data_IF_659288733593
#
_entry.id   IF_659288733593
#
_cell.length_a   1.000
_cell.length_b   1.000
_cell.length_c   1.000
_cell.angle_alpha   90.00
_cell.angle_beta   90.00
_cell.angle_gamma   90.00
#
_symmetry.space_group_name_H-M   'P 1'
#
loop_
_entity.id
_entity.type
_entity.pdbx_description
1 polymer ?
#
# COMPACT_ATOMS: atom_id res chain seq x y z
N UNK A 1 21.94 -21.50 -7.85
CA UNK A 1 20.92 -20.35 -7.12
C UNK A 1 20.20 -19.86 -8.50
N UNK A 2 19.05 -19.55 -8.96
CA UNK A 2 18.54 -18.73 -9.96
C UNK A 2 18.41 -17.07 -9.35
N UNK A 3 18.58 -16.77 -10.65
CA UNK A 3 18.73 -15.16 -10.28
C UNK A 3 17.64 -14.19 -11.03
N UNK A 4 17.36 -13.18 -10.12
CA UNK A 4 16.06 -12.63 -10.39
C UNK A 4 16.27 -11.22 -10.87
N UNK A 5 16.15 -10.68 -12.39
CA UNK A 5 16.81 -9.53 -12.65
C UNK A 5 15.45 -8.37 -11.98
N UNK A 6 16.12 -7.80 -11.03
CA UNK A 6 14.58 -6.82 -10.56
C UNK A 6 14.61 -5.57 -11.25
N UNK A 7 13.77 -4.99 -11.81
CA UNK A 7 13.58 -3.81 -12.80
C UNK A 7 13.08 -2.94 -12.10
N UNK A 8 13.56 -1.70 -11.60
CA UNK A 8 12.98 -0.52 -10.79
C UNK A 8 14.06 0.60 -11.68
N UNK A 9 13.66 1.70 -10.93
CA UNK A 9 14.14 2.60 -11.34
C UNK A 9 14.91 3.57 -9.72
N UNK A 10 14.19 3.04 -8.87
CA UNK A 10 14.88 2.85 -7.31
C UNK A 10 15.71 1.92 -7.44
N UNK A 11 17.15 2.17 -6.75
CA UNK A 11 17.81 1.23 -5.92
C UNK A 11 17.16 0.31 -4.95
N UNK A 12 16.78 -1.10 -5.22
CA UNK A 12 16.04 -1.61 -4.41
C UNK A 12 17.15 -1.81 -3.22
N UNK A 13 18.46 -1.65 -3.33
CA UNK A 13 19.59 -2.24 -2.12
C UNK A 13 19.72 -1.14 -1.12
N UNK A 14 19.17 0.41 -1.45
CA UNK A 14 19.49 1.27 -0.69
C UNK A 14 18.51 2.35 -0.68
N UNK A 15 17.48 2.46 -1.65
CA UNK A 15 16.32 3.37 -1.16
C UNK A 15 15.17 2.72 -0.32
N UNK A 16 14.92 2.90 0.88
CA UNK A 16 13.97 2.50 1.46
C UNK A 16 13.08 3.74 1.52
N UNK A 17 12.74 4.88 1.15
CA UNK A 17 11.07 5.41 0.75
C UNK A 17 10.27 4.73 -0.52
N UNK A 18 11.25 4.92 -1.76
CA UNK A 18 10.23 4.54 -2.94
C UNK A 18 9.42 3.19 -2.56
N UNK A 19 7.97 3.89 -2.96
CA UNK A 19 6.83 2.77 -2.63
C UNK A 19 6.51 2.57 -1.11
N UNK A 20 6.82 3.61 -0.13
CA UNK A 20 6.58 3.63 1.32
C UNK A 20 7.73 2.69 1.79
N UNK A 21 9.14 2.25 0.88
CA UNK A 21 9.80 1.15 1.77
C UNK A 21 9.55 -0.47 1.06
N UNK A 22 8.94 -0.19 -0.01
CA UNK A 22 8.10 -1.64 -0.42
C UNK A 22 9.22 -2.14 -1.54
N UNK A 23 9.71 -1.00 -2.38
CA UNK A 23 10.83 -1.61 -3.12
C UNK A 23 12.18 -2.56 -2.81
N UNK A 24 12.43 -1.51 -1.69
CA UNK A 24 12.88 -2.21 -0.76
C UNK A 24 13.01 -3.79 -0.02
N UNK A 25 11.76 -3.89 0.38
CA UNK A 25 11.36 -5.01 0.92
C UNK A 25 10.99 -6.12 0.21
N UNK A 26 10.64 -5.84 -1.10
CA UNK A 26 10.28 -6.98 -1.94
C UNK A 26 11.73 -7.82 -2.28
N UNK A 27 12.65 -6.78 -3.04
CA UNK A 27 13.82 -7.46 -2.92
C UNK A 27 14.63 -8.18 -2.00
N UNK A 28 14.40 -8.00 -0.89
CA UNK A 28 14.62 -8.69 0.39
C UNK A 28 13.89 -10.51 0.70
N UNK A 29 12.48 -9.72 0.82
CA UNK A 29 11.74 -11.31 0.13
C UNK A 29 11.93 -12.09 -0.93
N UNK A 30 12.20 -10.94 -1.93
CA UNK A 30 12.88 -12.45 -2.87
C UNK A 30 14.08 -13.27 -2.76
N UNK A 31 15.19 -12.36 -1.77
CA UNK A 31 16.47 -13.04 -1.50
C UNK A 31 15.86 -13.92 -0.53
N UNK A 32 15.05 -14.08 0.45
CA UNK A 32 14.93 -14.59 1.63
C UNK A 32 14.29 -15.66 1.33
N UNK A 33 13.27 -15.76 0.15
CA UNK A 33 12.94 -17.18 -0.74
C UNK A 33 14.10 -17.66 -1.64
N UNK A 34 15.19 -17.43 -1.07
CA UNK A 34 16.58 -18.06 -2.01
C UNK A 34 16.63 -17.76 -3.23
N UNK A 35 16.55 -16.61 -3.70
CA UNK A 35 16.71 -16.07 -5.22
C UNK A 35 17.99 -15.28 -5.27
N UNK A 36 19.13 -15.00 -6.08
CA UNK A 36 19.81 -14.13 -6.28
C UNK A 36 18.91 -13.13 -7.09
N UNK A 37 19.16 -11.52 -6.45
CA UNK A 37 18.52 -10.58 -7.06
C UNK A 37 19.85 -9.59 -7.46
N UNK A 38 19.68 -9.35 -8.57
CA UNK A 38 20.28 -8.34 -9.71
C UNK A 38 19.38 -7.21 -9.69
N UNK A 39 19.66 -5.88 -9.48
CA UNK A 39 19.39 -4.53 -9.95
C UNK A 39 19.37 -4.33 -11.77
N UNK A 40 17.93 -4.38 -12.38
CA UNK A 40 18.17 -3.55 -13.45
C UNK A 40 17.58 -2.47 -13.42
N UNK A 41 18.26 -1.21 -13.23
CA UNK A 41 17.74 0.23 -13.42
C UNK A 41 17.34 0.34 -15.00
N UNK A 42 16.28 1.60 -14.79
CA UNK A 42 15.52 1.96 -15.99
C UNK A 42 15.41 3.53 -15.79
N UNK A 43 15.81 4.56 -16.83
CA UNK A 43 15.38 5.65 -16.64
C UNK A 43 14.15 6.22 -17.26
N UNK A 44 13.30 6.66 -16.22
CA UNK A 44 12.48 7.57 -16.53
C UNK A 44 12.05 8.75 -16.90
N UNK A 45 13.37 9.62 -17.17
CA UNK A 45 13.75 11.16 -16.72
C UNK A 45 14.55 11.45 -17.88
N UNK A 46 14.89 10.90 -18.82
CA UNK A 46 15.84 11.04 -20.51
C UNK A 46 15.31 12.72 -20.58
N UNK A 47 16.18 13.14 -21.53
CA UNK A 47 15.68 14.36 -22.64
C UNK A 47 13.93 14.08 -23.50
N UNK A 48 13.92 12.64 -23.99
CA UNK A 48 12.93 11.67 -24.84
C UNK A 48 11.45 11.77 -23.77
N UNK A 49 12.26 11.57 -22.76
CA UNK A 49 10.60 11.64 -21.61
C UNK A 49 10.33 12.73 -20.86
N UNK A 50 11.06 13.73 -21.47
CA UNK A 50 10.80 15.56 -20.95
C UNK A 50 9.89 16.21 -21.95
N UNK A 51 10.24 15.78 -23.37
CA UNK A 51 9.60 16.07 -24.66
C UNK A 51 8.57 15.27 -24.45
N UNK A 52 8.08 14.08 -24.39
CA UNK A 52 7.00 13.50 -24.40
C UNK A 52 6.42 13.50 -22.78
N UNK A 53 6.35 14.07 -21.63
CA UNK A 53 5.61 14.89 -20.94
C UNK A 53 5.16 16.04 -21.22
N UNK A 54 5.89 16.86 -22.10
CA UNK A 54 5.96 18.48 -22.36
C UNK A 54 4.72 18.20 -23.11
N UNK A 55 4.51 17.59 -24.46
CA UNK A 55 3.78 17.66 -25.11
C UNK A 55 2.29 17.23 -24.71
N UNK A 56 2.49 15.87 -23.90
CA UNK A 56 0.82 15.62 -23.01
C UNK A 56 0.45 16.36 -22.48
N UNK A 57 1.13 17.10 -21.49
CA UNK A 57 0.93 18.46 -20.72
C UNK A 57 0.16 19.33 -21.90
N UNK A 58 0.83 20.05 -22.96
CA UNK A 58 0.55 20.54 -24.18
C UNK A 58 -1.13 20.17 -24.24
N UNK A 59 -0.89 19.20 -24.55
CA UNK A 59 -2.52 18.57 -25.61
C UNK A 59 -3.51 18.28 -24.56
N UNK A 60 -3.17 17.93 -22.98
CA UNK A 60 -4.19 17.65 -22.09
C UNK A 60 -3.89 18.66 -20.56
N UNK A 61 -3.24 19.14 -20.46
CA UNK A 61 -3.43 20.23 -19.31
C UNK A 61 -2.24 19.62 -18.44
N UNK A 62 -2.15 19.90 -17.29
CA UNK A 62 -1.24 19.61 -15.95
C UNK A 62 -1.63 18.63 -15.33
N UNK A 63 -2.91 18.74 -15.03
CA UNK A 63 -2.96 17.33 -14.05
C UNK A 63 -3.51 15.85 -14.69
N UNK A 64 -2.84 15.67 -15.75
CA UNK A 64 -3.01 14.47 -16.39
C UNK A 64 -1.70 13.69 -16.26
N UNK A 65 -2.26 12.55 -16.16
CA UNK A 65 -1.16 11.17 -16.24
C UNK A 65 -0.17 11.52 -17.29
N UNK A 66 0.82 10.94 -17.81
CA UNK A 66 1.82 11.34 -18.38
C UNK A 66 2.80 9.79 -18.29
N UNK A 67 2.12 8.83 -17.85
CA UNK A 67 3.42 8.15 -18.00
C UNK A 67 2.78 6.60 -18.29
N UNK A 68 1.15 6.48 -18.27
CA UNK A 68 0.50 5.61 -18.56
C UNK A 68 0.34 5.45 -20.17
N UNK A 69 1.16 5.32 -21.02
CA UNK A 69 0.86 5.27 -22.47
C UNK A 69 2.64 4.64 -22.93
N UNK A 70 1.86 3.78 -24.51
CA UNK A 70 2.77 3.22 -25.43
C UNK A 70 4.23 3.96 -25.44
N UNK A 71 4.32 5.08 -25.35
CA UNK A 71 5.43 5.95 -25.55
C UNK A 71 6.67 6.09 -24.66
N UNK A 72 6.02 6.34 -23.31
CA UNK A 72 6.35 6.56 -22.20
C UNK A 72 7.12 5.22 -22.27
N UNK A 73 6.30 3.93 -21.67
CA UNK A 73 6.84 2.19 -21.54
C UNK A 73 8.18 2.01 -22.29
N UNK A 74 7.74 2.62 -24.04
CA UNK A 74 8.79 2.40 -25.22
C UNK A 74 10.49 3.02 -24.55
N UNK A 75 10.27 4.08 -24.06
CA UNK A 75 11.11 4.96 -24.07
C UNK A 75 12.18 4.76 -22.72
N UNK A 76 11.21 3.85 -22.00
CA UNK A 76 11.87 3.60 -20.31
C UNK A 76 13.01 2.09 -20.95
N UNK A 77 11.74 1.27 -21.22
CA UNK A 77 12.66 0.05 -22.50
C UNK A 77 13.75 0.10 -23.04
N UNK A 78 13.69 1.26 -24.17
CA UNK A 78 15.10 1.62 -24.31
C UNK A 78 16.34 1.48 -23.27
N UNK A 79 16.02 1.94 -22.36
CA UNK A 79 17.32 2.56 -21.29
C UNK A 79 17.85 1.23 -20.46
N UNK A 80 16.84 -0.09 -20.75
CA UNK A 80 17.55 -0.93 -19.81
C UNK A 80 18.69 -1.42 -20.55
N UNK A 81 19.90 -1.56 -19.69
CA UNK A 81 20.90 -2.87 -19.93
C UNK A 81 20.63 -4.42 -20.46
N UNK A 82 20.51 -4.50 -21.68
CA UNK A 82 20.38 -6.18 -22.11
C UNK A 82 22.01 -6.93 -21.37
N UNK A 83 22.53 -6.43 -21.07
CA UNK A 83 23.87 -7.45 -21.05
C UNK A 83 23.61 -7.66 -19.17
N UNK A 84 22.83 -7.04 -18.36
CA UNK A 84 22.32 -6.83 -17.14
C UNK A 84 21.11 -8.18 -17.32
N UNK A 85 20.31 -8.32 -18.03
CA UNK A 85 19.10 -8.76 -18.32
C UNK A 85 19.66 -10.30 -18.61
N UNK A 86 20.35 -10.75 -19.60
CA UNK A 86 21.01 -11.73 -20.15
C UNK A 86 21.86 -12.49 -18.69
N UNK A 87 22.49 -11.87 -17.89
CA UNK A 87 22.90 -12.85 -16.66
C UNK A 87 21.80 -13.18 -15.79
N UNK A 88 20.01 -12.67 -15.78
CA UNK A 88 19.00 -13.51 -15.00
C UNK A 88 18.05 -14.72 -15.74
N UNK A 89 17.68 -15.18 -14.96
CA UNK A 89 16.72 -16.22 -15.21
C UNK A 89 15.56 -15.75 -15.45
N UNK A 90 15.16 -14.97 -14.76
CA UNK A 90 13.65 -13.98 -14.41
C UNK A 90 13.53 -13.00 -14.35
N UNK A 91 13.15 -11.84 -14.75
CA UNK A 91 12.69 -10.47 -14.38
C UNK A 91 11.50 -10.45 -13.82
N UNK A 92 11.61 -9.46 -12.61
CA UNK A 92 10.85 -9.25 -11.49
C UNK A 92 10.71 -7.75 -11.91
N UNK A 93 9.28 -7.47 -11.87
CA UNK A 93 8.96 -5.59 -12.23
C UNK A 93 7.70 -5.53 -11.27
N UNK A 94 8.17 -4.60 -10.12
CA UNK A 94 7.72 -4.04 -9.10
C UNK A 94 6.95 -2.98 -9.66
N UNK A 95 5.71 -2.98 -10.65
CA UNK A 95 5.06 -2.01 -11.46
C UNK A 95 5.44 -1.95 -12.78
N UNK A 96 5.07 -1.46 -13.56
CA UNK A 96 5.71 -1.48 -15.03
C UNK A 96 5.99 -2.60 -15.97
N UNK A 97 5.36 -3.78 -16.05
CA UNK A 97 5.93 -4.50 -16.63
C UNK A 97 4.76 -4.43 -18.38
N UNK A 98 4.32 -3.24 -18.46
CA UNK A 98 4.09 -3.06 -19.87
C UNK A 98 5.32 -2.83 -20.66
N UNK A 99 6.51 -2.45 -19.82
CA UNK A 99 7.59 -2.18 -20.79
C UNK A 99 8.59 -3.53 -21.30
N UNK A 100 8.04 -4.67 -20.83
CA UNK A 100 8.15 -5.88 -21.68
C UNK A 100 8.03 -5.98 -22.59
N UNK A 101 6.43 -5.47 -23.24
CA UNK A 101 5.53 -5.33 -24.41
C UNK A 101 6.39 -4.45 -25.67
N UNK A 102 7.29 -3.87 -25.32
CA UNK A 102 8.02 -2.87 -26.35
C UNK A 102 9.34 -3.42 -26.31
N UNK A 103 9.94 -4.10 -25.92
CA UNK A 103 11.01 -4.51 -25.88
C UNK A 103 11.50 -5.94 -25.51
N UNK A 104 11.22 -7.01 -26.41
CA UNK A 104 11.37 -8.30 -25.96
C UNK A 104 13.08 -8.62 -25.08
N UNK A 105 12.77 -9.52 -23.68
CA UNK A 105 13.94 -10.12 -22.88
C UNK A 105 14.18 -11.18 -23.37
N UNK A 106 13.51 -11.74 -23.61
CA UNK A 106 13.54 -13.43 -23.84
C UNK A 106 13.71 -14.20 -22.66
N UNK A 107 12.96 -13.47 -21.44
CA UNK A 107 12.81 -14.20 -20.01
C UNK A 107 11.33 -14.08 -19.81
N UNK A 108 11.35 -15.12 -18.49
CA UNK A 108 9.92 -15.04 -18.00
C UNK A 108 9.98 -14.07 -17.06
N UNK A 109 8.53 -12.79 -17.30
CA UNK A 109 8.38 -11.97 -16.26
C UNK A 109 7.42 -12.16 -15.31
N UNK A 110 7.60 -12.00 -14.16
CA UNK A 110 7.20 -11.51 -12.89
C UNK A 110 6.44 -10.25 -13.01
N UNK A 111 5.12 -9.94 -12.96
CA UNK A 111 4.58 -8.92 -12.32
C UNK A 111 4.32 -8.58 -11.39
N UNK A 112 4.71 -7.70 -10.42
CA UNK A 112 3.88 -7.51 -8.79
C UNK A 112 3.49 -5.71 -8.79
N UNK A 113 2.29 -5.63 -8.40
CA UNK A 113 1.56 -4.38 -8.13
C UNK A 113 0.66 -4.67 -7.51
N UNK A 114 0.00 -3.25 -6.42
CA UNK A 114 -1.12 -3.15 -5.25
C UNK A 114 -2.32 -3.16 -6.23
N UNK A 115 -2.21 -2.50 -7.64
CA UNK A 115 -3.41 -1.88 -8.13
C UNK A 115 -3.09 -2.20 -9.72
N UNK A 116 -4.07 -2.36 -10.58
CA UNK A 116 -4.45 -2.57 -11.96
C UNK A 116 -4.89 -0.88 -12.98
N UNK A 117 -4.09 -0.25 -13.47
CA UNK A 117 -4.71 0.83 -14.56
C UNK A 117 -6.32 1.54 -14.24
N UNK A 118 -7.13 0.35 -14.31
CA UNK A 118 -8.53 0.43 -14.68
C UNK A 118 -9.17 0.69 -13.21
N UNK A 119 -9.13 0.29 -12.09
CA UNK A 119 -9.15 0.00 -10.61
C UNK A 119 -8.78 1.41 -10.27
N UNK A 120 -8.04 2.13 -10.85
CA UNK A 120 -7.68 3.36 -10.40
C UNK A 120 -8.04 4.70 -11.00
N UNK A 121 -9.12 4.57 -11.74
CA UNK A 121 -10.15 5.40 -12.34
C UNK A 121 -11.45 5.57 -11.28
N UNK A 122 -11.46 7.17 -11.19
CA UNK A 122 -12.45 7.70 -10.28
C UNK A 122 -11.82 7.25 -8.96
N UNK A 123 -11.18 6.60 -8.80
CA UNK A 123 -10.40 6.52 -7.25
C UNK A 123 -9.66 7.05 -6.83
N UNK A 124 -8.18 7.14 -7.59
CA UNK A 124 -6.87 8.01 -7.05
C UNK A 124 -6.87 8.82 -8.42
N UNK A 125 -7.51 8.71 -9.61
CA UNK A 125 -7.45 9.24 -10.52
C UNK A 125 -8.80 9.92 -11.20
N UNK A 126 -9.18 10.91 -11.05
CA UNK A 126 -10.70 11.85 -11.72
C UNK A 126 -10.19 12.55 -12.66
N UNK A 127 -11.22 12.38 -13.81
CA UNK A 127 -11.73 13.56 -14.93
C UNK A 127 -9.84 12.96 -15.54
N UNK A 128 -9.79 12.16 -16.16
CA UNK A 128 -9.34 11.35 -17.10
C UNK A 128 -9.35 11.85 -18.56
N UNK A 129 -8.52 12.69 -19.60
CA UNK A 129 -9.10 12.11 -21.00
C UNK A 129 -9.26 11.20 -21.31
N UNK A 130 -10.01 10.50 -22.46
CA UNK A 130 -10.33 9.45 -23.17
C UNK A 130 -8.97 8.60 -23.66
N UNK A 131 -8.22 9.78 -24.24
CA UNK A 131 -7.23 8.87 -25.00
C UNK A 131 -6.36 8.32 -23.75
N UNK A 132 -5.73 9.32 -22.44
CA UNK A 132 -5.21 8.64 -21.59
C UNK A 132 -5.23 7.37 -21.18
N UNK A 133 -6.82 7.26 -20.60
CA UNK A 133 -7.87 6.00 -20.22
C UNK A 133 -7.11 4.94 -21.23
N UNK A 134 -7.51 4.98 -22.25
CA UNK A 134 -7.59 4.46 -23.91
C UNK A 134 -5.96 3.77 -23.75
N UNK A 135 -5.48 4.39 -23.91
CA UNK A 135 -3.87 4.29 -23.16
C UNK A 135 -3.45 3.30 -22.36
N UNK A 136 -3.60 3.95 -21.35
CA UNK A 136 -3.55 3.39 -19.93
C UNK A 136 -3.71 1.79 -20.35
N UNK A 137 -4.80 1.34 -20.00
CA UNK A 137 -6.05 0.28 -20.08
C UNK A 137 -5.20 -0.69 -21.41
N UNK A 138 -4.43 -0.17 -22.78
CA UNK A 138 -4.35 -1.02 -23.45
C UNK A 138 -2.99 -1.36 -23.13
N UNK A 139 -2.12 -0.57 -22.55
CA UNK A 139 -0.84 -1.34 -21.82
C UNK A 139 -0.89 -1.86 -20.80
N UNK A 140 -1.81 -1.39 -20.04
CA UNK A 140 -1.80 -2.37 -18.58
C UNK A 140 -2.03 -3.53 -19.06
N UNK A 141 -3.36 -4.28 -19.73
CA UNK A 141 -3.82 -5.16 -20.71
C UNK A 141 -2.79 -5.88 -21.29
N UNK A 142 -1.85 -5.54 -21.98
CA UNK A 142 -0.49 -5.82 -22.67
C UNK A 142 0.29 -6.82 -22.01
N UNK A 143 0.71 -5.75 -20.60
CA UNK A 143 1.46 -5.72 -19.89
C UNK A 143 1.07 -7.26 -18.52
N UNK A 144 -0.27 -6.79 -19.12
CA UNK A 144 -0.71 -8.22 -18.19
C UNK A 144 -0.30 -10.03 -18.75
N UNK A 145 -1.21 -9.62 -19.76
CA UNK A 145 -1.28 -10.89 -20.90
C UNK A 145 0.27 -11.41 -21.01
N UNK A 146 1.36 -10.28 -21.18
CA UNK A 146 2.82 -10.99 -21.49
C UNK A 146 3.54 -11.40 -20.38
N UNK A 147 3.21 -11.18 -19.01
CA UNK A 147 3.56 -11.13 -17.76
C UNK A 147 2.66 -13.13 -17.90
N UNK A 148 4.35 -13.62 -17.47
CA UNK A 148 4.36 -14.92 -17.05
C UNK A 148 3.45 -15.55 -15.77
N UNK A 149 4.02 -14.32 -14.82
CA UNK A 149 3.28 -14.36 -13.63
C UNK A 149 2.49 -13.40 -13.02
N UNK A 150 1.47 -13.18 -12.62
CA UNK A 150 0.60 -11.53 -12.08
C UNK A 150 0.44 -12.34 -10.67
N UNK A 151 1.29 -11.08 -9.73
CA UNK A 151 1.13 -11.33 -8.68
C UNK A 151 0.17 -9.80 -8.11
N UNK A 152 -0.64 -9.81 -7.08
CA UNK A 152 -1.24 -8.70 -6.66
C UNK A 152 -0.85 -8.70 -4.96
N UNK A 153 -0.80 -7.34 -4.52
CA UNK A 153 -1.25 -7.14 -3.09
C UNK A 153 -2.56 -6.85 -2.53
N UNK A 154 -3.39 -7.40 -3.14
CA UNK A 154 -4.88 -7.36 -2.66
C UNK A 154 -5.82 -8.30 -3.70
N UNK A 155 -6.92 -8.94 -3.45
CA UNK A 155 -7.41 -9.78 -3.98
C UNK A 155 -8.66 -9.18 -4.90
N UNK A 156 -9.23 -7.82 -4.43
CA UNK A 156 -9.24 -6.86 -5.30
C UNK A 156 -8.84 -6.08 -6.95
N UNK A 157 -7.25 -6.45 -6.60
CA UNK A 157 -6.21 -5.93 -7.66
C UNK A 157 -6.24 -7.28 -8.38
N UNK A 158 -6.23 -8.43 -8.21
CA UNK A 158 -6.24 -9.44 -8.90
C UNK A 158 -7.27 -10.34 -9.33
N UNK A 159 -8.68 -9.94 -8.63
CA UNK A 159 -9.94 -10.21 -9.73
C UNK A 159 -9.92 -9.35 -10.70
N UNK A 160 -9.67 -8.27 -10.68
CA UNK A 160 -9.32 -7.00 -11.83
C UNK A 160 -8.22 -7.33 -13.10
N UNK A 161 -7.14 -8.17 -12.67
CA UNK A 161 -6.27 -8.80 -13.87
C UNK A 161 -7.04 -9.93 -14.89
N UNK A 162 -8.03 -10.79 -13.83
CA UNK A 162 -8.67 -11.69 -14.87
C UNK A 162 -10.02 -10.86 -15.76
N UNK A 163 -10.64 -10.02 -14.47
CA UNK A 163 -12.21 -9.46 -14.65
C UNK A 163 -11.85 -8.77 -15.81
N UNK A 164 -10.78 -7.20 -15.89
CA UNK A 164 -10.70 -6.11 -16.82
C UNK A 164 -9.75 -6.11 -17.59
N UNK A 165 -8.65 -7.28 -17.33
CA UNK A 165 -7.39 -7.30 -18.52
C UNK A 165 -7.72 -9.01 -19.22
N UNK A 166 -8.79 -9.68 -18.63
CA UNK A 166 -8.10 -10.97 -19.56
C UNK A 166 -7.16 -11.71 -19.34
N UNK A 167 -6.43 -11.62 -17.95
CA UNK A 167 -5.27 -12.32 -17.68
C UNK A 167 -5.52 -13.47 -17.38
N UNK A 168 -4.73 -14.77 -17.23
CA UNK A 168 -4.78 -16.34 -17.03
C UNK A 168 -4.94 -15.92 -15.61
N UNK A 169 -6.31 -16.40 -14.99
CA UNK A 169 -6.31 -16.89 -13.81
C UNK A 169 -5.38 -18.21 -13.15
N UNK A 170 -4.80 -18.70 -13.38
CA UNK A 170 -3.65 -19.88 -13.08
C UNK A 170 -2.61 -19.64 -12.92
N UNK A 171 -2.20 -18.25 -13.03
CA UNK A 171 -0.91 -17.41 -12.95
C UNK A 171 -1.14 -16.52 -12.30
N UNK A 172 -1.99 -16.20 -11.85
CA UNK A 172 -2.63 -14.82 -11.05
C UNK A 172 -2.88 -15.14 -9.47
N UNK A 173 -1.89 -14.34 -8.57
CA UNK A 173 -1.70 -14.77 -7.62
C UNK A 173 -1.72 -13.80 -6.50
N UNK A 174 -2.27 -13.46 -5.46
CA UNK A 174 -2.23 -12.73 -4.43
C UNK A 174 -1.20 -12.66 -3.18
N UNK A 175 -0.21 -12.32 -2.46
CA UNK A 175 0.68 -11.79 -1.85
C UNK A 175 0.57 -10.54 -1.32
N UNK A 176 0.13 -10.38 -0.15
CA UNK A 176 0.10 -8.94 0.66
C UNK A 176 1.23 -8.38 1.08
N UNK A 177 1.35 -7.30 0.68
CA UNK A 177 2.84 -6.11 1.93
C UNK A 177 2.77 -6.55 3.34
N UNK A 178 3.69 -7.17 3.69
CA UNK A 178 3.97 -6.83 4.73
C UNK A 178 4.41 -6.21 5.50
N UNK A 179 4.50 -5.75 6.90
CA UNK A 179 4.55 -4.54 7.90
C UNK A 179 6.45 -4.24 7.20
N UNK A 180 6.36 -2.63 7.01
CA UNK A 180 7.28 -1.78 6.93
C UNK A 180 8.15 -1.33 7.56
N UNK A 181 8.03 -2.70 9.11
CA UNK A 181 8.95 -2.26 10.57
C UNK A 181 10.56 -3.32 10.84
N UNK A 182 11.20 -2.88 11.25
CA UNK A 182 12.16 -3.59 11.63
C UNK A 182 11.55 -4.68 12.96
N UNK A 183 12.02 -6.16 13.40
CA UNK A 183 11.18 -6.48 14.10
C UNK A 183 12.08 -6.06 15.55
N UNK A 184 13.11 -5.37 15.31
CA UNK A 184 13.36 -4.88 17.35
C UNK A 184 12.58 -3.93 17.68
N UNK A 185 11.76 -2.89 16.49
CA UNK A 185 11.07 -2.09 17.15
C UNK A 185 9.44 -2.77 17.04
N UNK A 186 8.98 -4.16 17.01
CA UNK A 186 7.80 -4.39 17.20
C UNK A 186 7.54 -5.01 18.89
N UNK A 187 6.42 -4.41 19.27
CA UNK A 187 5.93 -4.67 20.49
C UNK A 187 4.66 -4.80 20.68
N UNK A 188 3.70 -5.24 21.56
CA UNK A 188 2.57 -5.15 21.76
C UNK A 188 2.23 -4.00 22.53
N UNK A 189 1.02 -2.99 22.31
CA UNK A 189 0.46 -2.58 23.00
C UNK A 189 -0.02 -3.02 24.05
N UNK A 190 -0.81 -2.43 25.33
CA UNK A 190 -1.59 -2.66 26.48
C UNK A 190 -3.25 -2.85 26.28
N UNK A 191 -4.08 -3.65 26.17
CA UNK A 191 -5.42 -3.42 26.06
C UNK A 191 -6.03 -2.35 26.87
N UNK A 192 -6.72 -1.10 26.27
CA UNK A 192 -7.89 -0.68 26.90
C UNK A 192 -8.21 -1.30 28.00
N UNK A 193 -8.27 -0.31 29.38
CA UNK A 193 -9.05 -1.29 30.43
C UNK A 193 -9.90 -0.11 31.18
N UNK A 194 -9.42 1.05 31.33
CA UNK A 194 -10.18 2.19 31.66
C UNK A 194 -9.28 3.83 31.23
N UNK A 195 -10.03 4.86 31.72
CA UNK A 195 -9.61 6.43 31.93
C UNK A 195 -9.78 6.85 30.22
N UNK A 196 -8.92 7.47 29.53
CA UNK A 196 -8.67 8.04 28.33
C UNK A 196 -8.42 7.16 27.22
N UNK A 197 -9.47 6.86 26.19
CA UNK A 197 -9.02 5.94 25.05
C UNK A 197 -8.93 6.70 24.26
N UNK A 198 -7.01 6.72 24.01
CA UNK A 198 -6.01 7.02 22.76
C UNK A 198 -6.58 6.71 21.56
N UNK A 199 -7.18 7.40 20.19
CA UNK A 199 -7.07 6.55 19.45
C UNK A 199 -6.25 7.23 18.12
N UNK A 200 -5.73 6.08 17.52
CA UNK A 200 -4.29 6.90 16.60
C UNK A 200 -4.83 7.04 14.79
N UNK A 201 -4.80 8.23 14.42
CA UNK A 201 -4.81 8.39 13.05
C UNK A 201 -3.64 7.98 12.82
N UNK A 202 -2.88 7.72 11.82
CA UNK A 202 -2.44 7.54 10.89
C UNK A 202 -1.94 8.21 9.17
N UNK A 203 -1.26 9.16 8.67
CA UNK A 203 -2.07 9.60 7.58
C UNK A 203 -1.38 11.09 6.95
N UNK A 204 -1.17 11.17 5.73
CA UNK A 204 -0.50 12.56 4.61
C UNK A 204 -1.48 13.33 4.02
N UNK A 205 -2.11 12.84 4.05
CA UNK A 205 -3.45 13.40 2.78
C UNK A 205 -5.05 13.22 3.92
N UNK A 206 -5.09 14.57 4.01
CA UNK A 206 -6.60 15.13 4.99
C UNK A 206 -7.62 14.41 4.06
N UNK A 207 -7.88 14.78 3.27
CA UNK A 207 -9.24 14.05 2.59
C UNK A 207 -9.45 12.68 2.51
N UNK A 208 -8.62 12.19 1.41
CA UNK A 208 -8.77 10.90 1.62
C UNK A 208 -8.25 10.01 2.57
N UNK A 209 -7.34 10.10 3.64
CA UNK A 209 -7.76 9.42 4.79
C UNK A 209 -8.59 9.95 5.52
N UNK A 210 -9.31 10.66 5.39
CA UNK A 210 -10.80 10.90 6.10
C UNK A 210 -10.61 11.76 7.81
N UNK A 211 -9.76 12.31 7.91
CA UNK A 211 -9.26 12.96 9.17
C UNK A 211 -10.16 13.81 9.85
N UNK A 212 -11.40 14.60 9.09
CA UNK A 212 -12.43 15.16 9.42
C UNK A 212 -13.56 13.87 10.30
N UNK A 213 -13.47 12.73 9.38
CA UNK A 213 -14.57 11.60 10.00
C UNK A 213 -14.16 11.10 11.54
N UNK A 214 -12.50 10.96 11.47
CA UNK A 214 -12.00 10.55 12.80
C UNK A 214 -11.89 11.52 13.63
N UNK A 215 -12.09 13.14 13.46
CA UNK A 215 -12.35 13.92 14.36
C UNK A 215 -13.79 13.88 14.58
N UNK A 216 -14.86 13.87 13.93
CA UNK A 216 -15.92 13.40 14.17
C UNK A 216 -16.64 12.52 15.21
N UNK A 217 -15.83 11.26 14.91
CA UNK A 217 -15.78 9.81 15.44
C UNK A 217 -15.79 9.81 16.90
N UNK A 218 -14.29 10.74 17.51
CA UNK A 218 -13.87 11.07 18.77
C UNK A 218 -14.49 12.32 19.07
N UNK A 219 -15.55 13.42 18.67
CA UNK A 219 -16.42 13.93 19.36
C UNK A 219 -17.41 13.59 20.07
N UNK A 220 -18.13 12.69 18.74
CA UNK A 220 -19.30 11.41 19.04
C UNK A 220 -19.22 10.69 20.50
N UNK A 221 -17.95 10.43 20.39
CA UNK A 221 -17.89 9.19 21.69
C UNK A 221 -17.55 10.11 22.54
N UNK A 222 -16.55 11.35 22.71
CA UNK A 222 -16.82 11.90 24.36
C UNK A 222 -18.44 12.43 24.21
N UNK A 223 -19.09 13.07 23.28
CA UNK A 223 -20.60 13.75 23.82
C UNK A 223 -21.47 12.47 24.25
N UNK A 224 -21.17 11.01 24.11
CA UNK A 224 -21.21 10.01 24.99
C UNK A 224 -20.92 9.63 26.41
N UNK A 225 -19.85 10.38 26.89
CA UNK A 225 -19.11 9.96 28.06
C UNK A 225 -18.44 9.06 28.19
N UNK A 226 -17.39 8.71 26.94
CA UNK A 226 -16.50 7.79 26.29
C UNK A 226 -15.07 8.95 26.54
N UNK A 227 -14.41 9.27 27.80
CA UNK A 227 -13.37 10.32 27.18
C UNK A 227 -12.64 9.63 26.38
N UNK A 228 -12.15 10.36 25.10
CA UNK A 228 -11.35 9.99 23.85
C UNK A 228 -10.67 10.81 23.41
N UNK A 229 -9.78 10.49 23.19
CA UNK A 229 -8.48 11.60 22.34
C UNK A 229 -7.75 11.08 21.15
N UNK A 230 -7.97 11.73 20.27
CA UNK A 230 -6.83 11.21 19.00
C UNK A 230 -5.73 11.90 18.88
N UNK A 231 -5.24 11.09 18.25
CA UNK A 231 -3.79 11.11 18.13
C UNK A 231 -2.89 11.37 16.39
N UNK A 232 -3.22 12.53 16.10
CA UNK A 232 -3.00 12.73 14.69
C UNK A 232 -1.40 12.87 14.20
N UNK A 233 -0.86 11.53 13.66
CA UNK A 233 -0.04 11.31 13.01
C UNK A 233 0.18 11.28 10.92
N UNK A 234 1.37 12.78 10.96
CA UNK A 234 1.52 12.42 9.35
C UNK A 234 1.22 13.56 8.66
N UNK A 235 -0.17 14.29 9.06
CA UNK A 235 -0.72 15.81 8.59
C UNK A 235 0.09 16.35 9.06
N UNK A 236 0.74 17.17 7.36
CA UNK A 236 1.53 18.41 8.04
C UNK A 236 0.47 19.77 8.17
N UNK A 237 -0.44 19.97 7.61
CA UNK A 237 -1.44 20.56 7.42
C UNK A 237 -2.79 20.38 8.44
N UNK A 238 -3.15 20.74 9.23
CA UNK A 238 -4.62 20.57 10.02
C UNK A 238 -5.45 21.75 9.96
N UNK A 239 -6.51 21.85 9.40
CA UNK A 239 -6.99 23.18 9.48
C UNK A 239 -7.51 23.90 11.28
N UNK A 240 -7.10 24.80 11.39
CA UNK A 240 -7.48 25.71 12.55
C UNK A 240 -8.40 25.24 13.64
N UNK A 241 -9.91 25.68 12.97
CA UNK A 241 -10.82 24.89 13.13
C UNK A 241 -10.74 23.32 14.22
N UNK A 242 -10.08 22.38 14.04
CA UNK A 242 -9.77 21.05 14.62
C UNK A 242 -8.49 20.99 14.98
N UNK A 243 -7.69 22.08 14.66
CA UNK A 243 -6.04 22.15 15.49
C UNK A 243 -6.28 22.49 17.12
N UNK A 244 -7.54 23.28 17.25
CA UNK A 244 -7.61 23.54 18.86
C UNK A 244 -8.88 22.89 19.90
N UNK A 245 -9.08 21.58 19.24
CA UNK A 245 -10.45 21.15 19.89
C UNK A 245 -9.55 19.97 20.59
N UNK A 246 -10.06 20.10 22.27
CA UNK A 246 -9.67 19.56 23.34
C UNK A 246 -9.25 18.16 23.25
N UNK A 247 -9.97 17.47 22.56
CA UNK A 247 -9.74 15.84 22.04
C UNK A 247 -8.76 15.85 20.89
N UNK A 248 -7.99 16.36 20.15
CA UNK A 248 -7.44 16.41 19.12
C UNK A 248 -6.05 17.03 19.69
N UNK A 249 -5.02 15.42 19.62
CA UNK A 249 -3.51 16.19 19.90
C UNK A 249 -3.01 16.00 18.25
N UNK A 250 -2.73 16.85 17.58
CA UNK A 250 -1.48 17.51 16.35
C UNK A 250 -0.32 16.94 16.75
N UNK A 251 0.14 15.31 16.47
CA UNK A 251 1.91 15.07 16.60
C UNK A 251 2.11 15.93 15.12
N UNK A 252 2.02 16.17 14.07
CA UNK A 252 2.32 16.13 12.68
C UNK A 252 3.03 15.10 12.30
N UNK A 253 3.97 16.07 10.74
CA UNK A 253 4.33 14.77 10.21
C UNK A 253 5.54 14.59 10.77
N UNK A 254 5.66 13.40 10.92
CA UNK A 254 7.17 12.50 11.89
C UNK A 254 7.91 11.55 10.27
N UNK A 255 9.49 12.46 10.36
CA UNK A 255 10.45 11.15 9.06
C UNK A 255 11.05 10.03 10.18
N UNK A 256 10.64 9.13 9.84
CA UNK A 256 11.21 8.15 10.60
C UNK A 256 13.30 7.72 10.37
N UNK A 257 13.35 8.72 9.61
CA UNK A 257 14.72 8.65 9.26
C UNK A 257 15.72 9.28 10.45
N UNK A 258 14.96 10.32 11.24
CA UNK A 258 15.69 10.77 12.30
C UNK A 258 15.36 10.24 13.48
N UNK A 259 16.18 9.56 14.51
CA UNK A 259 15.92 8.92 15.65
C UNK A 259 14.98 9.44 16.80
N UNK A 260 15.24 10.96 16.96
CA UNK A 260 14.35 11.32 17.97
C UNK A 260 12.55 11.70 17.26
N UNK A 261 12.35 11.83 16.02
CA UNK A 261 11.28 11.66 15.34
C UNK A 261 10.63 10.38 14.97
N UNK A 262 11.54 9.41 14.95
CA UNK A 262 11.11 7.93 14.95
C UNK A 262 10.76 7.45 16.39
N UNK A 263 11.46 8.00 17.52
CA UNK A 263 10.96 7.52 18.74
C UNK A 263 9.73 8.45 19.39
N UNK A 264 9.37 9.91 19.18
CA UNK A 264 8.21 9.77 19.10
C UNK A 264 7.12 9.36 18.45
N UNK A 265 7.42 8.75 16.87
CA UNK A 265 6.08 7.97 16.64
C UNK A 265 6.06 6.85 17.07
N UNK A 266 6.91 6.04 17.95
CA UNK A 266 6.59 4.73 18.32
C UNK A 266 6.33 5.42 20.07
N UNK A 267 6.46 5.92 20.60
CA UNK A 267 5.87 6.29 21.88
C UNK A 267 4.03 6.93 21.95
N UNK A 268 4.00 7.35 20.73
CA UNK A 268 2.74 7.65 19.89
C UNK A 268 2.03 6.44 20.06
N UNK A 269 2.65 5.50 19.41
CA UNK A 269 1.87 3.85 18.89
C UNK A 269 1.25 3.48 20.44
N UNK A 270 2.45 3.54 20.93
CA UNK A 270 2.55 2.55 22.62
C UNK A 270 1.73 3.56 23.14
N UNK A 271 0.94 4.39 23.67
CA UNK A 271 0.10 4.82 24.03
C UNK A 271 -1.51 5.47 23.72
N UNK A 272 -1.35 4.19 22.92
CA UNK A 272 -2.32 4.14 21.74
C UNK A 272 -3.33 3.20 21.52
N UNK A 273 -4.99 2.53 21.53
CA UNK A 273 -5.68 1.63 22.35
C UNK A 273 -6.15 0.90 20.86
N UNK A 274 -6.48 2.09 19.98
CA UNK A 274 -7.24 1.49 18.56
C UNK A 274 -7.11 2.45 17.34
N UNK A 275 -7.14 1.77 16.17
CA UNK A 275 -6.22 2.23 15.50
C UNK A 275 -7.50 3.07 14.13
N UNK A 276 -7.58 4.34 14.09
CA UNK A 276 -9.03 4.54 13.13
C UNK A 276 -8.70 5.65 12.11
N UNK A 277 -8.36 4.66 10.61
CA UNK A 277 -8.31 5.21 9.24
C UNK A 277 -8.98 5.33 8.68
N UNK A 278 -10.66 6.33 8.58
CA UNK A 278 -11.53 6.27 7.36
C UNK A 278 -10.79 6.99 6.10
N UNK A 279 -10.07 5.55 5.24
CA UNK A 279 -9.53 5.88 4.44
C UNK A 279 -10.80 5.84 3.04
N UNK A 280 -10.33 6.86 2.25
CA UNK A 280 -11.54 6.65 0.95
C UNK A 280 -10.95 6.06 0.08
N UNK A 281 -9.61 5.81 -0.29
CA UNK A 281 -9.36 5.19 -1.20
C UNK A 281 -7.88 4.63 -0.75
N UNK A 282 -7.39 3.42 -1.24
CA UNK A 282 -6.06 2.40 -0.41
C UNK A 282 -5.99 1.05 -1.32
N UNK A 283 -4.92 1.21 -2.21
CA UNK A 283 -4.82 -0.16 -2.92
C UNK A 283 -4.65 -1.26 -2.08
N UNK A 284 -3.87 -1.13 -0.92
CA UNK A 284 -2.90 -2.19 -0.01
C UNK A 284 -3.52 -2.21 1.18
N UNK A 285 -2.61 -0.89 1.72
CA UNK A 285 -2.59 -0.33 3.04
C UNK A 285 -1.58 -0.86 4.15
N UNK A 286 -0.52 -0.63 3.36
CA UNK A 286 0.52 -1.12 4.31
C UNK A 286 0.63 -1.05 6.17
N UNK A 287 0.06 0.42 6.22
CA UNK A 287 -0.44 0.51 7.61
C UNK A 287 -1.30 -0.16 8.42
N UNK A 288 -2.00 -0.80 7.66
CA UNK A 288 -2.83 -1.83 8.57
C UNK A 288 -2.05 -3.48 8.79
N UNK A 289 -1.00 -3.79 8.36
CA UNK A 289 0.00 -4.48 8.65
C UNK A 289 0.86 -3.91 9.72
N UNK A 290 1.34 -2.70 9.26
CA UNK A 290 2.43 -2.00 10.56
C UNK A 290 1.39 -2.53 12.28
N UNK A 291 -0.39 -2.03 11.79
CA UNK A 291 -0.60 -1.95 13.49
C UNK A 291 -1.30 -3.13 13.82
N UNK A 292 -1.65 -4.05 13.15
CA UNK A 292 -1.81 -5.37 13.52
C UNK A 292 -0.64 -6.18 13.83
N UNK A 293 0.64 -5.55 13.93
CA UNK A 293 1.97 -6.09 14.06
C UNK A 293 2.44 -5.63 15.71
N UNK A 294 1.52 -4.64 15.94
CA UNK A 294 1.57 -3.37 17.32
C UNK A 294 0.08 -4.34 17.96
N UNK A 295 -0.82 -4.95 17.51
CA UNK A 295 -2.29 -5.57 18.46
C UNK A 295 -3.17 -4.22 18.26
N UNK A 296 -2.98 -3.38 17.75
CA UNK A 296 -4.16 -2.31 17.61
C UNK A 296 -5.48 -2.51 16.54
N UNK A 297 -6.48 -2.86 17.27
CA UNK A 297 -7.69 -2.76 17.03
C UNK A 297 -7.92 -2.27 15.57
N UNK A 298 -8.59 -2.30 14.68
CA UNK A 298 -8.48 -1.62 13.61
C UNK A 298 -9.60 -1.09 13.16
N UNK A 299 -9.93 0.57 12.63
CA UNK A 299 -11.44 0.83 12.34
C UNK A 299 -11.44 1.41 10.66
N UNK A 300 -12.06 0.86 9.95
CA UNK A 300 -11.59 1.88 8.67
C UNK A 300 -12.74 1.88 7.34
N UNK A 301 -12.76 2.35 6.53
CA UNK A 301 -13.75 2.08 5.71
C UNK A 301 -13.60 0.76 4.26
N UNK A 302 -14.58 0.03 4.18
CA UNK A 302 -14.72 -1.20 3.24
C UNK A 302 -14.09 -0.59 1.79
N UNK A 303 -13.04 -0.45 1.27
CA UNK A 303 -12.71 -0.05 -0.04
C UNK A 303 -11.59 -0.66 -0.38
N UNK A 304 -11.07 -0.64 -1.75
CA UNK A 304 -9.51 -1.25 -2.75
C UNK A 304 -9.62 -2.60 -1.91
N UNK A 305 -8.34 -2.75 -1.95
CA UNK A 305 -7.70 -3.80 -1.58
C UNK A 305 -7.69 -3.91 0.36
N UNK A 306 -8.13 -3.26 0.99
CA UNK A 306 -7.86 -2.93 2.93
C UNK A 306 -8.80 -4.25 3.49
N UNK A 307 -9.12 -4.94 2.56
CA UNK A 307 -10.05 -6.73 2.87
C UNK A 307 -9.29 -7.68 3.09
N UNK A 308 -7.99 -7.62 2.49
CA UNK A 308 -7.08 -8.50 2.53
C UNK A 308 -6.11 -8.17 3.82
N UNK A 309 -6.00 -6.87 4.33
CA UNK A 309 -5.60 -6.43 5.45
C UNK A 309 -6.07 -6.54 6.81
N UNK A 310 -7.58 -5.90 6.74
CA UNK A 310 -8.75 -5.89 7.65
C UNK A 310 -9.45 -6.72 7.08
N UNK A 311 -9.61 -7.74 9.00
CA UNK A 311 -10.98 -8.58 8.71
C UNK A 311 -12.09 -8.26 9.46
N UNK A 312 -12.85 -8.50 9.69
CA UNK A 312 -14.36 -7.98 10.54
C UNK A 312 -14.36 -9.18 11.61
N UNK A 313 -13.52 -8.56 12.68
CA UNK A 313 -14.33 -9.32 14.24
C UNK A 313 -12.78 -10.39 14.28
N UNK A 314 -12.26 -10.16 13.45
CA UNK A 314 -10.31 -10.77 13.48
C UNK A 314 -9.62 -9.53 14.00
N UNK A 315 -8.90 -8.41 13.26
CA UNK A 315 -8.53 -7.06 13.74
C UNK A 315 -8.97 -6.11 13.87
N UNK A 316 -10.35 -6.55 13.59
CA UNK A 316 -11.03 -4.78 13.14
C UNK A 316 -12.14 -4.83 12.54
N UNK A 317 -12.79 -3.63 12.25
CA UNK A 317 -13.95 -3.84 11.52
C UNK A 317 -13.90 -2.38 10.38
N UNK A 318 -14.41 -2.70 9.09
CA UNK A 318 -14.77 -2.08 8.05
C UNK A 318 -16.31 -1.88 7.82
N UNK A 319 -16.18 -0.31 7.48
CA UNK A 319 -17.97 0.37 7.25
C UNK A 319 -17.96 0.47 5.85
N UNK A 320 -19.17 0.61 5.57
CA UNK A 320 -18.85 1.37 4.18
C UNK A 320 -18.86 2.88 4.03
N UNK A 321 -18.88 3.14 3.08
CA UNK A 321 -17.87 4.66 2.34
C UNK A 321 -18.80 5.52 3.15
N UNK A 322 -20.71 5.33 2.83
CA UNK A 322 -21.32 5.78 3.43
C UNK A 322 -20.99 6.36 4.61
N UNK A 323 -20.89 5.55 5.49
CA UNK A 323 -20.89 5.57 7.41
C UNK A 323 -19.76 7.12 7.19
N UNK A 324 -20.16 8.07 8.50
CA UNK A 324 -19.82 9.15 8.96
C UNK A 324 -19.14 8.57 10.21
N UNK A 325 -18.95 9.67 10.96
CA UNK A 325 -18.02 9.69 12.23
C UNK A 325 -18.90 8.98 13.34
N UNK A 326 -20.38 9.55 13.36
CA UNK A 326 -21.12 8.62 14.17
C UNK A 326 -21.22 7.01 13.96
N UNK A 327 -21.09 6.47 13.03
CA UNK A 327 -21.27 4.71 12.41
C UNK A 327 -19.89 4.74 12.90
N UNK A 328 -19.05 5.53 12.90
CA UNK A 328 -17.48 4.63 13.71
C UNK A 328 -17.63 4.66 15.04
N UNK A 329 -18.16 5.91 15.68
CA UNK A 329 -18.17 5.62 16.85
C UNK A 329 -19.07 4.69 17.92
N UNK A 330 -20.43 4.63 16.85
CA UNK A 330 -21.27 3.77 17.24
C UNK A 330 -20.65 2.36 17.54
N UNK A 331 -19.49 1.72 16.02
CA UNK A 331 -18.98 0.16 16.38
C UNK A 331 -17.69 0.32 17.24
N UNK A 332 -17.08 1.76 17.67
CA UNK A 332 -15.94 1.90 18.75
C UNK A 332 -16.63 1.36 20.17
N UNK A 333 -18.04 2.24 20.42
CA UNK A 333 -18.45 2.14 21.50
C UNK A 333 -19.40 0.60 21.52
N UNK A 334 -19.94 -0.20 20.23
CA UNK A 334 -20.47 -1.33 20.56
C UNK A 334 -18.99 -2.44 21.16
N UNK A 335 -17.88 -2.18 20.10
CA UNK A 335 -16.97 -3.07 19.86
C UNK A 335 -16.33 -2.90 21.83
N UNK A 336 -16.12 -1.42 22.51
CA UNK A 336 -15.56 -1.21 23.90
C UNK A 336 -16.59 -2.30 25.02
N UNK A 337 -17.81 -2.16 24.55
CA UNK A 337 -19.13 -2.66 25.54
C UNK A 337 -19.04 -3.95 25.24
N UNK A 338 -18.58 -4.71 24.65
CA UNK A 338 -18.49 -6.19 23.75
C UNK A 338 -17.10 -6.51 24.40
N UNK A 339 -15.88 -5.37 25.17
CA UNK A 339 -14.77 -6.03 25.00
C UNK A 339 -13.91 -6.91 24.52
N UNK A 340 -14.12 -6.19 22.84
CA UNK A 340 -13.38 -7.25 21.94
C UNK A 340 -12.29 -6.29 22.04
N UNK A 341 -11.76 -5.06 22.45
CA UNK A 341 -10.29 -4.93 21.53
C UNK A 341 -9.10 -5.82 22.22
N UNK A 342 -9.49 -6.49 23.18
CA UNK A 342 -8.26 -7.50 23.15
C UNK A 342 -7.62 -8.59 22.56
N UNK A 343 -9.32 -8.99 22.00
CA UNK A 343 -9.72 -10.08 20.94
C UNK A 343 -8.82 -9.72 19.63
N UNK A 344 -9.16 -8.09 19.31
CA UNK A 344 -9.34 -7.68 18.35
C UNK A 344 -7.70 -7.59 18.01
N UNK A 345 -6.91 -6.70 19.04
CA UNK A 345 -5.55 -6.71 18.78
C UNK A 345 -4.72 -8.26 18.89
N UNK A 346 -5.46 -9.25 19.57
CA UNK A 346 -4.70 -10.83 19.50
C UNK A 346 -4.84 -11.12 18.00
N UNK A 347 -6.03 -10.94 17.52
CA UNK A 347 -6.30 -11.19 16.15
C UNK A 347 -5.51 -10.55 15.32
N UNK A 348 -5.15 -9.08 15.14
CA UNK A 348 -4.16 -8.32 14.55
C UNK A 348 -2.57 -9.10 14.64
N UNK A 349 -2.56 -9.76 15.88
CA UNK A 349 -0.61 -9.67 15.79
C UNK A 349 -1.10 -11.49 15.25
N UNK A 350 -1.90 -12.18 15.67
CA UNK A 350 -2.14 -13.79 14.98
C UNK A 350 -1.80 -13.49 13.22
N UNK A 351 -2.76 -12.33 12.74
CA UNK A 351 -2.90 -11.87 11.23
C UNK A 351 -1.42 -11.49 10.67
N UNK A 352 -1.06 -10.58 11.22
CA UNK A 352 0.54 -10.49 11.14
C UNK A 352 1.19 -11.44 11.10
N UNK A 353 2.05 -12.34 12.29
CA UNK A 353 2.31 -13.34 11.89
C UNK A 353 2.16 -14.38 10.69
N UNK A 354 1.05 -14.49 10.28
CA UNK A 354 0.51 -15.63 9.42
C UNK A 354 0.88 -14.84 8.12
N UNK A 355 0.61 -13.57 7.86
CA UNK A 355 0.00 -13.45 6.39
C UNK A 355 1.14 -12.08 6.32
N UNK A 356 0.83 -11.17 7.34
CA UNK A 356 1.22 -9.65 6.78
C UNK A 356 2.33 -9.19 7.42
N UNK A 357 3.66 -9.69 7.24
CA UNK A 357 4.95 -9.94 7.30
C UNK A 357 5.78 -10.36 5.99
N UNK A 358 7.01 -10.06 5.71
CA UNK A 358 7.73 -9.87 5.49
C UNK A 358 8.65 -11.74 4.93
N UNK A 359 8.70 -12.31 5.92
CA UNK A 359 8.41 -13.96 5.84
C UNK A 359 7.66 -14.32 5.56
N UNK A 360 6.63 -14.41 5.48
CA UNK A 360 5.28 -14.57 5.13
C UNK A 360 5.14 -14.26 2.99
N UNK A 361 5.64 -13.42 3.10
CA UNK A 361 5.31 -13.02 1.61
C UNK A 361 6.69 -13.75 1.17
N UNK A 362 7.93 -13.99 1.56
CA UNK A 362 8.83 -14.81 1.24
C UNK A 362 8.65 -15.99 0.61
N UNK A 363 8.11 -16.75 1.86
CA UNK A 363 7.58 -17.81 1.68
C UNK A 363 6.75 -18.41 0.19
N UNK A 364 5.47 -17.39 0.55
CA UNK A 364 4.33 -17.36 -0.17
C UNK A 364 4.57 -17.23 -1.92
N UNK A 365 6.25 -15.89 -1.82
CA UNK A 365 6.82 -16.07 -3.47
C UNK A 365 7.11 -17.21 -3.57
N UNK A 366 8.05 -17.93 -2.94
CA UNK A 366 8.88 -18.95 -3.24
C UNK A 366 7.68 -20.46 -3.33
N UNK A 367 6.81 -20.03 -2.74
CA UNK A 367 6.18 -21.46 -3.20
C UNK A 367 5.37 -21.16 -4.38
N UNK A 368 4.70 -20.00 -4.92
CA UNK A 368 4.36 -19.90 -6.48
C UNK A 368 5.30 -19.86 -7.32
N UNK A 369 6.44 -19.48 -6.90
CA UNK A 369 8.16 -19.79 -8.21
C UNK A 369 8.30 -21.68 -8.23
N UNK A 370 7.79 -22.41 -7.35
CA UNK A 370 8.25 -23.72 -7.40
C UNK A 370 7.02 -24.40 -8.32
N UNK A 371 5.16 -23.78 -7.42
CA UNK A 371 4.15 -24.54 -8.36
C UNK A 371 4.09 -23.93 -9.88
N UNK A 372 4.79 -22.77 -10.60
CA UNK A 372 4.62 -22.67 -11.71
C UNK A 372 6.12 -23.05 -12.57
N UNK A 373 6.73 -24.13 -11.92
CA UNK A 373 8.16 -24.87 -12.59
C UNK A 373 9.25 -23.94 -12.83
N UNK A 374 9.30 -22.63 -12.12
CA UNK A 374 10.81 -21.55 -12.65
C UNK A 374 11.52 -21.13 -11.23
#
# INVERSE_FOLDING_TARGET
>A
MKTIGYVSQANPFEDKKAWSGTIYRIREGIENAGYKVVWIPYNADTFKHKVLKGLIKLRFGKNVLKDHNKYYYKLCADTIDMKLVSKCDYLFFPGGAQMAVYRNFNKPIIYYTDANFCIMLDYYWYNLPKWIIKQGNKTERLGIQNSYINIRASKWAADSVVNDYNGNPDRNYVIEFGANLEDKDIFHIKPYTDGTLNILFSGVDWKRKGAEIAIDAVRQLNERGITSKLLLVGLRDVPQQYANLPYVENIGFLNKNYPDQYKKYIDTIRQSHIFLLPTRAECAGIVFSEFSAYGLPIFTYNTGGIGNYVIDGVNGYKLPLTAKGKEFADKIEESLKNNEFEKLGQGGIKLFNEKLNWHSWAESFKKIMQDNCI
#
